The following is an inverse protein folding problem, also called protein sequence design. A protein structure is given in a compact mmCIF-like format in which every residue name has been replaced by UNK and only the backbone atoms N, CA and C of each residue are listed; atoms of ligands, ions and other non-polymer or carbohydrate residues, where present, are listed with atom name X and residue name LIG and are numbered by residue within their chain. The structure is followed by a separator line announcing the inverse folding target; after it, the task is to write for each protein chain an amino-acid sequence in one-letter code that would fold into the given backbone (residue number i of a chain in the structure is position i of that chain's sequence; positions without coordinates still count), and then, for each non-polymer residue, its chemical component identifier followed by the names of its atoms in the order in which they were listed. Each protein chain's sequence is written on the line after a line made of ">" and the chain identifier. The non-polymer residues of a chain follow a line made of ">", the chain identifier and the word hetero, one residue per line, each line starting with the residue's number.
data_IF_556254225995
#
_entry.id   IF_556254225995
#
_cell.length_a   1.000
_cell.length_b   1.000
_cell.length_c   1.000
_cell.angle_alpha   90.00
_cell.angle_beta   90.00
_cell.angle_gamma   90.00
#
_symmetry.space_group_name_H-M   'P 1'
#
loop_
_entity.id
_entity.type
_entity.pdbx_description
1 polymer ?
#
# COMPACT_ATOMS: atom_id res chain seq x y z
N UNK A 1 16.70 21.07 -14.57
CA UNK A 1 15.89 19.62 -14.72
C UNK A 1 15.80 19.07 -13.97
N UNK A 2 14.81 19.06 -12.79
CA UNK A 2 14.69 17.69 -12.15
C UNK A 2 14.99 16.26 -12.88
N UNK A 3 16.32 15.26 -12.53
CA UNK A 3 16.23 14.51 -12.96
C UNK A 3 15.00 13.25 -12.41
N UNK A 4 13.94 13.05 -13.37
CA UNK A 4 13.51 11.96 -13.44
C UNK A 4 14.70 10.39 -12.88
N UNK A 5 14.18 9.85 -12.18
CA UNK A 5 15.08 8.52 -11.85
C UNK A 5 13.73 7.77 -12.17
N UNK A 6 13.99 6.12 -13.01
CA UNK A 6 13.38 5.51 -13.85
C UNK A 6 13.80 4.25 -13.13
N UNK A 7 12.50 3.26 -12.96
CA UNK A 7 13.20 1.64 -11.70
C UNK A 7 12.44 1.22 -12.73
N UNK A 8 12.91 0.19 -13.31
CA UNK A 8 12.75 -1.03 -14.64
C UNK A 8 12.34 -2.07 -13.70
N UNK A 9 10.91 -2.55 -13.65
CA UNK A 9 10.58 -3.91 -12.95
C UNK A 9 10.62 -5.20 -13.54
N UNK A 10 11.73 -5.34 -14.78
CA UNK A 10 12.15 -6.21 -15.44
C UNK A 10 13.40 -5.95 -16.57
N UNK A 11 14.09 -7.50 -16.67
CA UNK A 11 15.06 -6.79 -17.39
C UNK A 11 14.95 -6.59 -19.24
N UNK A 12 13.39 -7.03 -19.21
CA UNK A 12 12.88 -6.73 -20.75
C UNK A 12 12.76 -5.03 -20.69
N UNK A 13 12.23 -4.42 -19.75
CA UNK A 13 12.15 -3.23 -19.51
C UNK A 13 13.54 -2.31 -19.42
N UNK A 14 14.68 -2.72 -18.70
CA UNK A 14 15.95 -2.54 -19.02
C UNK A 14 16.03 -1.95 -20.84
N UNK A 15 16.19 -3.67 -21.50
CA UNK A 15 16.15 -3.68 -23.02
C UNK A 15 15.66 -2.11 -23.52
N UNK A 16 14.40 -1.98 -23.24
CA UNK A 16 13.31 -1.20 -24.07
C UNK A 16 13.94 -0.14 -23.87
N UNK A 17 14.57 0.55 -22.77
CA UNK A 17 14.44 1.48 -21.92
C UNK A 17 15.88 1.90 -22.87
N UNK A 18 17.37 1.03 -22.81
CA UNK A 18 18.34 1.42 -23.75
C UNK A 18 18.10 1.44 -25.02
N UNK A 19 16.61 0.80 -25.25
CA UNK A 19 16.93 0.77 -26.94
C UNK A 19 16.27 2.36 -27.53
N UNK A 20 15.48 2.86 -26.61
CA UNK A 20 15.07 4.16 -26.35
C UNK A 20 16.01 5.45 -26.19
N UNK A 21 16.71 5.08 -25.35
CA UNK A 21 17.62 6.10 -24.82
C UNK A 21 18.80 5.75 -26.40
N UNK A 22 19.22 4.61 -26.79
CA UNK A 22 19.97 4.58 -27.73
C UNK A 22 19.49 5.48 -29.06
N UNK A 23 18.04 5.52 -29.36
CA UNK A 23 17.42 5.99 -30.66
C UNK A 23 17.47 7.58 -30.23
N UNK A 24 17.76 8.16 -28.88
CA UNK A 24 17.60 9.37 -28.45
C UNK A 24 19.10 10.03 -28.75
N UNK A 25 20.39 9.47 -28.73
CA UNK A 25 21.13 9.56 -28.23
C UNK A 25 22.02 10.18 -26.86
N UNK A 26 20.97 9.66 -25.88
CA UNK A 26 20.95 9.96 -24.58
C UNK A 26 21.37 8.66 -23.74
N UNK A 27 21.77 9.08 -22.74
CA UNK A 27 21.55 7.79 -21.28
C UNK A 27 21.27 8.31 -20.12
N UNK A 28 20.91 7.30 -19.60
CA UNK A 28 19.93 7.68 -18.14
C UNK A 28 20.20 6.78 -16.75
N UNK A 29 20.39 6.88 -16.15
CA UNK A 29 20.57 6.31 -15.01
C UNK A 29 18.96 5.41 -14.39
N UNK A 30 18.99 4.02 -14.29
CA UNK A 30 18.06 3.34 -14.38
C UNK A 30 18.10 2.58 -12.98
N UNK A 31 17.72 2.55 -12.02
CA UNK A 31 17.15 1.41 -10.86
C UNK A 31 16.31 -0.37 -11.14
N UNK A 32 16.73 -1.29 -10.66
CA UNK A 32 16.01 -2.32 -11.36
C UNK A 32 15.25 -2.77 -9.91
N UNK A 33 13.86 -2.72 -10.20
CA UNK A 33 13.14 -3.50 -9.28
C UNK A 33 13.37 -4.92 -8.86
N UNK A 34 13.86 -5.46 -7.68
CA UNK A 34 14.30 -6.81 -7.28
C UNK A 34 13.40 -7.25 -6.53
N UNK A 35 12.75 -8.60 -6.73
CA UNK A 35 11.93 -9.27 -5.58
C UNK A 35 12.44 -9.73 -5.13
N UNK A 36 13.00 -9.78 -3.52
CA UNK A 36 13.36 -10.34 -2.72
C UNK A 36 13.21 -11.71 -1.85
N UNK A 37 14.19 -12.27 -1.83
CA UNK A 37 13.61 -13.36 -0.65
C UNK A 37 13.94 -12.76 0.69
N UNK A 38 12.98 -12.75 1.06
CA UNK A 38 12.91 -11.91 2.45
C UNK A 38 11.40 -12.19 3.36
N UNK A 39 11.29 -12.77 4.58
CA UNK A 39 10.72 -12.65 5.16
C UNK A 39 10.44 -11.95 5.93
N UNK A 40 8.94 -11.98 6.68
CA UNK A 40 8.38 -10.76 7.22
C UNK A 40 7.95 -11.37 9.07
N UNK A 41 8.02 -12.58 8.95
CA UNK A 41 8.07 -14.03 9.79
C UNK A 41 6.72 -14.07 10.09
N UNK A 42 6.22 -14.98 10.84
CA UNK A 42 5.10 -15.25 10.84
C UNK A 42 3.50 -14.37 11.04
N UNK A 43 2.62 -13.90 10.58
CA UNK A 43 1.70 -12.81 10.54
C UNK A 43 0.46 -13.68 9.52
N UNK A 44 -0.73 -12.81 10.00
CA UNK A 44 -2.04 -13.02 9.65
C UNK A 44 -1.93 -13.39 7.93
N UNK A 45 -1.29 -12.75 7.20
CA UNK A 45 -0.76 -12.85 5.75
C UNK A 45 0.00 -13.94 5.31
N UNK A 46 -0.35 -14.90 4.92
CA UNK A 46 1.01 -15.72 4.12
C UNK A 46 1.24 -14.77 2.43
N UNK A 47 0.27 -14.08 2.27
CA UNK A 47 0.47 -13.68 0.75
C UNK A 47 1.95 -13.02 0.32
N UNK A 48 2.74 -12.68 0.85
CA UNK A 48 3.81 -11.92 0.78
C UNK A 48 5.03 -12.73 1.49
N UNK A 49 4.67 -14.40 0.97
CA UNK A 49 6.06 -14.62 1.68
C UNK A 49 7.41 -14.38 0.43
N UNK A 50 8.30 -13.75 1.04
CA UNK A 50 9.51 -13.65 -0.29
C UNK A 50 9.92 -15.23 -0.78
N UNK A 51 10.75 -14.96 -1.81
CA UNK A 51 10.92 -15.84 -2.47
C UNK A 51 9.81 -16.83 -3.35
N UNK A 52 8.23 -15.98 -3.32
CA UNK A 52 7.13 -16.42 -4.41
C UNK A 52 7.25 -15.74 -5.27
N UNK A 53 7.01 -16.64 -6.34
CA UNK A 53 6.98 -15.66 -8.14
C UNK A 53 5.60 -14.96 -7.61
N UNK A 54 5.90 -13.82 -7.93
CA UNK A 54 5.20 -12.14 -8.23
C UNK A 54 5.23 -11.66 -9.46
N UNK A 55 4.42 -10.63 -9.41
CA UNK A 55 4.46 -10.07 -11.17
C UNK A 55 5.40 -8.48 -11.05
N UNK A 56 5.98 -8.40 -9.75
CA UNK A 56 6.72 -7.55 -9.84
C UNK A 56 7.95 -7.43 -9.69
N UNK A 57 9.33 -6.94 -10.24
CA UNK A 57 11.07 -7.27 -9.90
C UNK A 57 11.14 -8.14 -10.58
N UNK A 58 12.38 -8.62 -10.66
CA UNK A 58 13.69 -9.51 -10.67
C UNK A 58 13.53 -10.42 -9.64
N UNK A 59 13.67 -11.80 -9.50
CA UNK A 59 14.22 -12.19 -8.28
C UNK A 59 15.39 -12.23 -7.89
N UNK A 60 15.63 -12.16 -6.74
CA UNK A 60 16.68 -11.51 -5.86
C UNK A 60 18.03 -12.55 -6.35
N UNK A 61 17.91 -13.97 -6.56
CA UNK A 61 18.63 -15.15 -7.35
C UNK A 61 19.44 -15.12 -8.40
N UNK A 62 18.31 -14.62 -9.35
CA UNK A 62 18.89 -14.18 -10.77
C UNK A 62 19.72 -13.38 -10.82
N UNK A 63 20.00 -12.54 -9.86
CA UNK A 63 20.68 -11.46 -10.47
C UNK A 63 22.17 -11.58 -10.79
N UNK A 64 22.61 -12.75 -10.15
CA UNK A 64 23.91 -13.11 -10.62
C UNK A 64 24.15 -13.95 -11.48
N UNK A 65 23.10 -14.48 -12.45
CA UNK A 65 23.03 -15.09 -13.87
C UNK A 65 23.11 -14.01 -14.87
N UNK A 66 22.33 -12.66 -14.29
CA UNK A 66 22.18 -11.43 -14.75
C UNK A 66 23.55 -10.12 -15.21
N UNK A 67 24.42 -10.61 -14.23
CA UNK A 67 25.15 -9.98 -14.49
C UNK A 67 26.40 -9.07 -15.37
N UNK A 68 25.82 -10.26 -16.70
CA UNK A 68 26.98 -9.85 -18.17
C UNK A 68 26.24 -8.86 -18.72
N UNK A 69 24.45 -9.26 -18.72
CA UNK A 69 23.68 -8.63 -19.28
C UNK A 69 23.36 -7.29 -18.79
N UNK A 70 23.43 -6.69 -17.48
CA UNK A 70 23.27 -5.61 -17.23
C UNK A 70 25.01 -4.70 -17.12
N UNK A 71 25.59 -5.18 -17.66
CA UNK A 71 26.80 -4.77 -18.27
C UNK A 71 27.30 -4.21 -19.68
N UNK A 72 26.37 -5.04 -19.87
CA UNK A 72 26.45 -4.57 -21.81
C UNK A 72 25.40 -3.58 -21.94
N UNK A 73 24.46 -2.75 -21.38
CA UNK A 73 23.68 -1.78 -21.39
C UNK A 73 24.95 -0.73 -21.38
N UNK A 74 24.41 0.19 -22.75
CA UNK A 74 25.33 1.13 -22.98
C UNK A 74 24.44 2.68 -22.53
N UNK A 75 23.54 2.50 -22.85
CA UNK A 75 22.45 3.96 -22.94
C UNK A 75 21.91 3.61 -21.74
N UNK A 76 20.84 2.62 -21.22
CA UNK A 76 20.27 2.42 -19.94
C UNK A 76 21.15 2.06 -18.96
N UNK A 77 21.71 2.95 -17.91
CA UNK A 77 22.92 2.45 -16.67
C UNK A 77 22.18 2.17 -15.77
N UNK A 78 22.22 1.05 -15.50
CA UNK A 78 21.62 0.01 -14.00
C UNK A 78 22.90 1.03 -12.86
N UNK A 79 21.81 1.74 -12.05
CA UNK A 79 22.69 2.40 -10.93
C UNK A 79 22.02 2.50 -9.91
N UNK A 80 21.28 1.70 -9.12
CA UNK A 80 20.30 1.57 -8.71
C UNK A 80 19.65 0.44 -8.43
N UNK A 81 18.92 -0.17 -6.73
CA UNK A 81 17.90 -1.40 -6.92
C UNK A 81 16.90 -0.74 -5.89
N UNK A 82 15.65 -0.99 -6.36
CA UNK A 82 14.42 -0.80 -5.99
C UNK A 82 13.79 -2.07 -5.42
N UNK A 83 13.26 -2.22 -3.85
CA UNK A 83 12.44 -3.09 -3.62
C UNK A 83 11.52 -2.88 -2.71
N UNK A 84 9.94 -3.25 -2.74
CA UNK A 84 8.63 -2.77 -2.48
C UNK A 84 8.30 -4.42 -1.83
N UNK A 85 8.88 -4.50 -0.86
CA UNK A 85 8.10 -5.89 -0.37
C UNK A 85 6.81 -6.29 0.55
N UNK A 86 6.17 -5.21 0.76
CA UNK A 86 4.96 -5.21 1.59
C UNK A 86 4.63 -3.63 1.99
N UNK A 87 3.21 -4.01 1.76
CA UNK A 87 2.39 -2.56 2.53
C UNK A 87 2.23 -2.51 3.31
N UNK A 88 1.28 -2.23 4.55
CA UNK A 88 0.90 -1.70 5.83
C UNK A 88 1.38 -2.61 6.50
N UNK A 89 3.09 -2.36 6.92
CA UNK A 89 3.53 -3.18 8.37
C UNK A 89 3.38 -2.32 9.41
N UNK A 90 2.90 -2.84 10.51
CA UNK A 90 3.15 -1.58 11.67
C UNK A 90 4.45 -2.12 12.83
N UNK A 91 4.89 -3.01 12.30
CA UNK A 91 5.95 -3.51 13.10
C UNK A 91 7.35 -3.05 12.65
N UNK A 92 7.80 -2.30 13.36
CA UNK A 92 9.15 -1.58 13.34
C UNK A 92 10.69 -2.69 13.26
N UNK A 93 10.40 -3.50 14.07
CA UNK A 93 11.26 -4.49 13.44
C UNK A 93 11.03 -5.30 12.28
N UNK A 94 10.10 -5.53 11.90
CA UNK A 94 9.89 -6.33 10.43
C UNK A 94 10.24 -5.25 9.23
N UNK A 95 9.82 -3.77 9.41
CA UNK A 95 10.50 -2.79 8.54
C UNK A 95 11.95 -3.14 8.43
N UNK A 96 12.80 -2.71 9.53
CA UNK A 96 13.89 -2.54 10.09
C UNK A 96 14.93 -3.84 9.22
N UNK A 97 14.21 -5.17 9.72
CA UNK A 97 14.81 -6.31 9.10
C UNK A 97 14.91 -6.37 7.39
N UNK A 98 13.71 -5.86 7.27
CA UNK A 98 13.47 -5.20 5.52
C UNK A 98 14.70 -4.68 5.33
N UNK A 99 14.57 -3.73 5.55
CA UNK A 99 15.14 -2.66 5.24
C UNK A 99 17.11 -2.92 5.14
N UNK A 100 17.80 -3.75 6.13
CA UNK A 100 18.76 -4.24 6.56
C UNK A 100 18.97 -4.82 5.31
N UNK A 101 17.57 -6.28 5.16
CA UNK A 101 17.71 -7.04 3.67
C UNK A 101 18.37 -5.75 2.25
N UNK A 102 17.71 -5.19 2.21
CA UNK A 102 17.43 -4.19 0.92
C UNK A 102 19.22 -3.38 1.11
N UNK A 103 19.53 -3.40 1.93
CA UNK A 103 20.97 -2.70 2.13
C UNK A 103 22.06 -4.18 1.98
N UNK A 104 21.68 -5.51 2.27
CA UNK A 104 22.75 -6.30 1.79
C UNK A 104 22.85 -6.61 0.31
N UNK A 105 21.54 -6.59 -0.25
CA UNK A 105 20.99 -6.63 -1.67
C UNK A 105 22.01 -5.23 -2.14
N UNK A 106 21.89 -4.26 -1.43
CA UNK A 106 22.86 -3.62 -2.12
C UNK A 106 24.25 -3.34 -2.62
N UNK A 107 24.85 -4.43 -1.40
CA UNK A 107 25.76 -5.12 -1.61
C UNK A 107 26.31 -5.73 -2.42
N UNK A 108 25.72 -6.87 -2.75
CA UNK A 108 25.53 -7.80 -3.64
C UNK A 108 25.68 -7.22 -4.78
N UNK A 109 24.77 -5.73 -5.40
CA UNK A 109 24.86 -5.28 -6.39
C UNK A 109 26.12 -4.20 -6.39
N UNK A 110 26.38 -3.59 -6.02
CA UNK A 110 27.91 -3.21 -6.00
C UNK A 110 29.10 -3.66 -5.85
N UNK A 111 29.28 -4.96 -5.23
CA UNK A 111 30.23 -5.65 -4.95
C UNK A 111 30.82 -7.01 -5.76
N UNK A 112 29.48 -7.80 -5.67
CA UNK A 112 28.90 -9.09 -5.86
C UNK A 112 28.84 -8.59 -7.61
N UNK A 113 27.94 -7.98 -8.00
CA UNK A 113 27.89 -7.91 -9.37
C UNK A 113 28.81 -6.83 -10.22
N UNK A 114 29.45 -6.06 -9.28
CA UNK A 114 30.30 -5.21 -9.96
C UNK A 114 29.38 -3.53 -10.48
N UNK A 115 28.78 -3.50 -10.00
CA UNK A 115 27.52 -2.59 -10.73
C UNK A 115 27.91 -1.12 -9.96
N UNK A 116 27.55 -0.27 -10.60
CA UNK A 116 27.73 1.42 -9.47
C UNK A 116 26.35 1.42 -9.01
N UNK A 117 26.35 2.34 -7.95
CA UNK A 117 25.19 2.10 -6.76
C UNK A 117 25.70 3.97 -7.01
N UNK A 118 24.38 3.98 -7.23
CA UNK A 118 24.08 6.10 -7.25
C UNK A 118 22.96 5.97 -6.08
N UNK A 119 21.83 4.89 -5.74
CA UNK A 119 20.89 5.09 -5.00
C UNK A 119 20.39 3.81 -5.03
N UNK A 120 19.52 3.90 -3.65
CA UNK A 120 19.16 2.65 -3.01
C UNK A 120 17.30 3.26 -2.81
N UNK A 121 16.42 2.50 -3.26
CA UNK A 121 15.02 2.46 -3.08
C UNK A 121 14.50 1.70 -2.44
N UNK A 122 13.99 1.87 -0.97
CA UNK A 122 13.72 0.92 -0.13
C UNK A 122 12.38 0.45 -0.01
N UNK A 123 11.60 1.22 -0.84
CA UNK A 123 10.22 1.24 -1.36
C UNK A 123 9.43 1.61 0.18
N UNK A 124 8.00 1.23 0.20
CA UNK A 124 7.17 2.29 1.14
C UNK A 124 6.89 0.89 2.06
N UNK A 125 5.71 0.80 2.58
CA UNK A 125 4.97 -0.26 3.40
C UNK A 125 5.10 0.17 4.66
N UNK A 126 5.14 1.37 5.31
CA UNK A 126 4.75 2.10 6.50
C UNK A 126 3.25 2.01 6.71
N UNK A 127 2.96 1.17 7.56
CA UNK A 127 1.37 1.06 7.92
C UNK A 127 0.72 2.27 8.86
N UNK A 128 -0.28 2.17 9.13
CA UNK A 128 -1.08 3.52 10.16
C UNK A 128 -2.43 2.21 10.24
N UNK A 129 -2.89 2.41 11.71
CA UNK A 129 -3.61 1.79 12.41
C UNK A 129 -5.44 1.87 11.68
N UNK A 130 -6.02 1.01 11.19
CA UNK A 130 -6.83 1.65 10.75
C UNK A 130 -8.30 0.31 11.66
N UNK A 131 -7.96 0.13 12.47
CA UNK A 131 -8.92 -0.41 13.73
C UNK A 131 -8.62 0.36 15.03
N UNK A 132 -9.36 0.11 15.97
CA UNK A 132 -8.59 0.53 17.56
C UNK A 132 -8.03 0.07 17.95
N UNK A 133 -7.77 -1.60 17.91
CA UNK A 133 -6.88 -2.84 18.41
C UNK A 133 -5.46 -2.79 18.04
N UNK A 134 -5.23 -1.67 16.05
CA UNK A 134 -3.91 -1.72 16.04
C UNK A 134 -3.16 -0.82 16.72
N UNK A 135 -2.12 -0.96 17.38
CA UNK A 135 -1.13 -0.36 17.51
C UNK A 135 -0.01 0.50 16.30
N UNK A 136 -0.28 1.86 16.20
CA UNK A 136 0.67 2.88 15.81
C UNK A 136 2.47 2.04 15.66
N UNK A 137 3.00 2.18 14.32
CA UNK A 137 3.84 2.03 13.86
C UNK A 137 5.17 2.62 15.02
N UNK A 138 5.86 2.38 15.53
CA UNK A 138 6.94 2.72 16.56
C UNK A 138 7.86 3.24 15.76
N UNK A 139 7.97 4.62 15.53
CA UNK A 139 8.87 5.03 14.76
C UNK A 139 10.32 5.38 15.35
N UNK A 140 10.40 5.43 16.74
CA UNK A 140 11.32 5.84 17.19
C UNK A 140 12.17 4.39 17.14
N UNK A 141 11.61 2.83 17.28
CA UNK A 141 12.37 1.66 16.82
C UNK A 141 13.05 1.67 15.70
N UNK A 142 11.93 2.20 14.95
CA UNK A 142 12.32 2.20 13.32
C UNK A 142 13.59 2.91 13.36
N UNK A 143 13.88 4.28 13.80
CA UNK A 143 14.75 4.89 13.60
C UNK A 143 16.26 4.29 14.12
N UNK A 144 16.14 3.47 15.56
CA UNK A 144 17.10 2.63 15.61
C UNK A 144 17.53 1.77 14.80
N UNK A 145 16.46 0.99 14.25
CA UNK A 145 17.19 0.06 12.73
C UNK A 145 17.56 0.99 11.80
N UNK A 146 17.46 2.15 11.29
CA UNK A 146 18.03 2.65 10.44
C UNK A 146 19.23 3.32 10.77
N UNK A 147 19.49 3.87 11.84
CA UNK A 147 20.57 4.34 12.47
C UNK A 147 22.11 3.27 12.09
N UNK A 148 21.76 2.08 12.45
CA UNK A 148 22.64 0.55 12.25
C UNK A 148 22.42 0.54 10.51
N UNK A 149 21.46 0.63 9.54
CA UNK A 149 21.76 0.63 8.08
C UNK A 149 22.81 1.32 7.66
N UNK A 150 22.86 2.51 8.23
CA UNK A 150 24.09 3.07 7.61
C UNK A 150 25.09 2.43 7.68
N UNK A 151 26.14 1.97 8.24
CA UNK A 151 26.81 1.11 7.58
C UNK A 151 26.86 -0.32 6.80
N UNK A 152 25.75 -0.52 6.60
CA UNK A 152 25.91 -1.78 6.21
C UNK A 152 25.68 -1.26 4.36
N UNK A 153 25.36 0.01 4.30
CA UNK A 153 25.14 0.88 2.75
C UNK A 153 26.56 0.78 1.98
N UNK A 154 27.20 0.64 0.97
CA UNK A 154 28.35 0.74 0.21
C UNK A 154 28.56 2.08 0.37
N UNK A 155 30.16 2.73 0.71
CA UNK A 155 29.96 4.09 0.25
C UNK A 155 31.49 4.15 -0.06
N UNK A 156 31.94 3.19 -1.27
CA UNK A 156 33.38 3.59 -1.94
C UNK A 156 32.90 4.07 -3.18
N UNK A 157 31.39 4.45 -3.80
CA UNK A 157 31.71 5.39 -4.63
C UNK A 157 32.12 6.91 -4.34
N UNK A 158 32.08 7.63 -5.63
CA UNK A 158 32.24 8.81 -5.51
C UNK A 158 31.71 9.71 -4.83
N UNK A 159 30.18 9.36 -5.14
CA UNK A 159 29.13 10.11 -4.15
C UNK A 159 28.43 8.89 -3.01
N UNK A 160 28.28 9.14 -1.89
CA UNK A 160 27.39 8.45 -1.56
C UNK A 160 26.05 8.28 -2.08
N UNK A 161 25.42 6.71 -2.10
CA UNK A 161 24.21 6.49 -2.43
C UNK A 161 23.16 7.38 -1.71
N UNK A 162 22.17 7.92 -2.66
CA UNK A 162 21.20 8.11 -2.73
C UNK A 162 20.15 7.37 -1.92
N UNK A 163 19.02 7.74 -0.61
CA UNK A 163 18.20 6.74 -0.17
C UNK A 163 16.67 7.37 -0.27
N UNK A 164 16.10 6.14 -1.09
CA UNK A 164 14.96 6.58 -1.60
C UNK A 164 13.84 6.12 -0.22
N UNK A 165 12.22 6.62 0.11
CA UNK A 165 11.49 5.75 0.66
C UNK A 165 9.98 6.17 0.35
N UNK A 166 9.52 4.95 -0.35
CA UNK A 166 7.81 5.46 -0.70
C UNK A 166 7.00 5.52 0.35
N UNK A 167 7.14 6.54 1.31
CA UNK A 167 6.02 6.64 2.00
C UNK A 167 4.67 7.57 1.84
N UNK A 168 3.74 6.84 0.92
CA UNK A 168 2.40 7.47 0.65
C UNK A 168 1.49 7.11 1.71
N UNK A 169 1.07 6.17 2.32
CA UNK A 169 -0.07 6.02 3.31
C UNK A 169 0.29 6.27 4.70
N UNK A 170 1.53 6.08 5.21
CA UNK A 170 1.42 6.77 6.18
C UNK A 170 1.34 8.29 6.68
N UNK A 171 1.84 8.88 5.18
CA UNK A 171 2.17 10.51 5.41
C UNK A 171 0.75 11.24 5.64
N UNK A 172 -0.35 10.69 4.80
CA UNK A 172 -1.55 11.10 4.47
C UNK A 172 -2.45 10.08 4.96
N UNK A 173 -2.22 8.83 5.30
CA UNK A 173 -3.36 8.08 5.10
C UNK A 173 -4.48 8.71 6.47
N UNK A 174 -4.03 9.14 7.39
CA UNK A 174 -4.86 9.89 8.58
C UNK A 174 -5.00 11.30 8.33
N UNK A 175 -5.30 12.27 7.25
CA UNK A 175 -4.64 13.23 7.01
C UNK A 175 -6.80 13.59 6.10
N UNK A 176 -6.86 12.48 5.67
CA UNK A 176 -7.84 12.68 5.23
C UNK A 176 -9.40 11.94 5.92
N UNK A 177 -10.84 12.32 5.75
CA UNK A 177 -11.95 11.49 5.94
C UNK A 177 -13.07 11.33 4.94
N UNK A 178 -13.71 10.34 4.72
CA UNK A 178 -14.76 10.67 3.85
C UNK A 178 -15.64 10.68 4.61
N UNK A 179 -16.87 11.62 4.16
CA UNK A 179 -17.90 11.88 4.39
C UNK A 179 -19.53 11.67 3.82
N UNK A 180 -20.41 10.60 3.89
CA UNK A 180 -21.40 10.85 3.59
C UNK A 180 -22.93 11.11 4.50
N UNK A 181 -24.12 10.70 3.86
CA UNK A 181 -24.59 11.31 4.37
C UNK A 181 -26.22 9.68 4.52
N UNK A 182 -26.79 9.66 5.56
CA UNK A 182 -27.76 8.93 5.76
C UNK A 182 -28.76 8.76 5.01
N UNK A 183 -29.40 8.61 3.79
CA UNK A 183 -30.48 8.66 2.83
C UNK A 183 -31.59 8.15 3.44
N UNK A 184 -31.11 6.55 4.11
CA UNK A 184 -32.97 6.49 4.29
C UNK A 184 -32.22 5.40 5.42
N UNK A 185 -33.12 4.29 6.62
CA UNK A 185 -32.66 4.02 7.49
C UNK A 185 -33.94 2.41 7.55
N UNK A 186 -33.60 1.49 7.00
CA UNK A 186 -34.66 0.30 6.92
C UNK A 186 -34.43 -0.46 7.65
N UNK A 187 -35.67 -0.92 8.16
CA UNK A 187 -36.16 -2.78 8.68
C UNK A 187 -36.51 -3.54 8.47
N UNK A 188 -35.87 -4.87 8.17
CA UNK A 188 -35.97 -5.76 7.73
C UNK A 188 -35.69 -7.28 8.77
N UNK A 189 -36.51 -7.98 8.87
CA UNK A 189 -36.47 -9.22 9.38
C UNK A 189 -35.30 -9.52 11.29
N UNK A 190 -35.46 -8.38 11.60
CA UNK A 190 -35.21 -8.09 12.66
C UNK A 190 -33.39 -7.65 12.79
N UNK A 191 -33.26 -6.85 11.32
CA UNK A 191 -32.05 -6.52 10.78
C UNK A 191 -32.64 -5.12 10.53
N UNK A 192 -31.63 -3.80 11.25
CA UNK A 192 -31.70 -2.64 10.90
C UNK A 192 -30.54 -2.38 9.91
N UNK A 193 -31.15 -1.86 8.20
CA UNK A 193 -29.96 -1.31 7.55
C UNK A 193 -29.82 0.79 7.70
N UNK A 194 -28.82 0.81 7.81
CA UNK A 194 -28.53 2.52 7.38
C UNK A 194 -28.23 2.27 5.56
N UNK A 195 -28.99 2.94 5.26
CA UNK A 195 -27.96 3.71 3.51
C UNK A 195 -27.28 4.52 3.66
N UNK A 196 -26.68 4.58 3.08
CA UNK A 196 -25.52 6.05 2.79
C UNK A 196 -25.59 6.58 1.48
N UNK A 197 -25.82 8.10 1.12
CA UNK A 197 -25.57 8.28 -0.57
C UNK A 197 -24.23 7.93 -0.83
N UNK A 198 -23.92 6.76 -1.30
CA UNK A 198 -22.76 6.74 -1.66
C UNK A 198 -21.56 6.09 -0.72
N UNK A 199 -20.85 4.71 -1.20
CA UNK A 199 -20.00 4.28 -0.56
C UNK A 199 -19.07 3.72 -1.43
N UNK A 200 -19.94 2.24 -1.99
CA UNK A 200 -18.65 1.12 -2.83
C UNK A 200 -17.76 2.56 -4.22
N UNK A 201 -18.72 2.68 -4.53
CA UNK A 201 -18.13 4.00 -5.35
C UNK A 201 -17.23 4.89 -5.42
N UNK A 202 -17.34 5.53 -3.67
CA UNK A 202 -16.44 6.61 -3.30
C UNK A 202 -15.47 6.38 -2.34
N UNK A 203 -15.80 4.77 -1.87
CA UNK A 203 -14.53 4.67 -0.95
C UNK A 203 -14.50 3.47 -0.83
N UNK A 204 -14.46 2.26 -1.66
CA UNK A 204 -14.18 0.99 -1.97
C UNK A 204 -13.57 0.25 -0.64
N UNK A 205 -12.22 0.55 -0.40
CA UNK A 205 -11.88 -0.51 1.42
C UNK A 205 -12.63 -1.01 1.98
N UNK A 206 -13.54 -0.02 2.35
CA UNK A 206 -14.62 -0.61 3.65
C UNK A 206 -15.41 -2.20 2.93
N UNK A 207 -16.04 -1.60 2.11
CA UNK A 207 -17.06 -2.60 1.19
C UNK A 207 -16.16 -3.46 0.69
N UNK A 208 -15.37 -3.83 0.15
CA UNK A 208 -13.82 -5.42 0.02
C UNK A 208 -13.81 -5.99 1.50
N UNK A 209 -13.69 -4.67 2.38
CA UNK A 209 -13.33 -5.84 3.69
C UNK A 209 -14.31 -6.60 4.12
N UNK A 210 -15.69 -5.85 3.86
CA UNK A 210 -17.03 -6.54 4.93
C UNK A 210 -17.27 -7.38 4.00
N UNK A 211 -16.91 -7.89 2.27
CA UNK A 211 -16.80 -8.72 1.08
C UNK A 211 -16.00 -10.14 1.85
N UNK A 212 -14.76 -9.83 1.82
CA UNK A 212 -13.67 -10.82 2.89
C UNK A 212 -14.17 -11.63 3.82
N UNK A 213 -14.94 -10.53 4.69
CA UNK A 213 -15.53 -10.93 6.27
C UNK A 213 -16.38 -12.41 6.02
N UNK A 214 -17.58 -12.19 4.97
CA UNK A 214 -18.42 -12.79 4.79
C UNK A 214 -18.14 -14.12 3.80
N UNK A 215 -16.60 -13.97 3.05
CA UNK A 215 -16.50 -15.33 2.16
C UNK A 215 -15.76 -16.19 3.20
N UNK A 216 -16.41 -17.62 3.60
CA UNK A 216 -15.56 -18.81 3.85
C UNK A 216 -14.16 -18.71 3.57
N UNK A 217 -13.21 -17.91 3.70
CA UNK A 217 -11.72 -18.14 2.78
C UNK A 217 -11.28 -18.98 3.90
N UNK A 218 -10.18 -20.47 3.14
CA UNK A 218 -9.52 -21.44 3.52
C UNK A 218 -8.17 -21.07 4.11
N UNK A 219 -7.52 -20.92 5.69
CA UNK A 219 -6.33 -20.71 6.28
C UNK A 219 -5.38 -20.52 5.33
N UNK A 220 -5.41 -20.91 4.02
CA UNK A 220 -4.20 -21.19 3.46
C UNK A 220 -4.09 -20.14 2.40
N UNK A 221 -5.49 -19.28 2.20
CA UNK A 221 -5.41 -18.47 1.45
C UNK A 221 -4.70 -17.25 1.70
N UNK A 222 -3.87 -17.70 0.48
CA UNK A 222 -2.79 -16.24 0.25
C UNK A 222 -3.15 -14.87 -0.78
N UNK A 223 -4.14 -14.16 0.38
CA UNK A 223 -5.03 -13.03 0.09
C UNK A 223 -3.88 -11.88 0.10
N UNK A 224 -4.18 -10.74 -0.82
CA UNK A 224 -3.87 -9.23 -0.46
C UNK A 224 -3.54 -8.86 0.85
N UNK A 225 -2.19 -8.62 1.75
CA UNK A 225 -1.55 -7.92 3.01
C UNK A 225 -1.88 -6.82 2.79
N UNK A 226 -3.41 -6.18 2.51
CA UNK A 226 -3.76 -4.43 2.45
C UNK A 226 -4.71 -4.73 3.62
N UNK A 227 -4.81 -3.10 4.29
CA UNK A 227 -5.84 -3.35 5.32
C UNK A 227 -7.56 -3.87 5.15
N UNK A 228 -7.70 -4.20 3.67
CA UNK A 228 -8.61 -5.26 3.56
C UNK A 228 -9.29 -6.25 4.19
N UNK A 229 -8.03 -6.76 5.04
CA UNK A 229 -7.58 -7.87 5.66
C UNK A 229 -8.04 -7.74 7.30
N UNK A 230 -7.94 -6.51 7.86
CA UNK A 230 -7.62 -5.86 8.89
C UNK A 230 -8.61 -6.39 9.94
N UNK A 231 -9.77 -7.30 9.87
CA UNK A 231 -10.64 -7.67 10.86
C UNK A 231 -11.95 -6.72 10.73
N UNK A 232 -12.64 -7.35 11.63
CA UNK A 232 -13.89 -6.81 12.08
C UNK A 232 -13.90 -5.48 12.48
N UNK A 233 -14.61 -4.16 12.60
CA UNK A 233 -14.63 -3.50 12.72
C UNK A 233 -14.03 -1.66 12.73
N UNK A 234 -12.86 -2.28 11.15
CA UNK A 234 -11.88 -1.38 10.72
C UNK A 234 -12.03 -0.15 10.61
N UNK A 235 -13.45 -0.09 9.54
CA UNK A 235 -13.91 1.19 9.01
C UNK A 235 -15.48 1.20 9.36
N UNK A 236 -15.88 1.06 11.04
CA UNK A 236 -16.66 1.76 11.46
C UNK A 236 -16.74 3.17 11.78
N UNK A 237 -17.92 4.08 11.08
CA UNK A 237 -18.03 5.20 11.15
C UNK A 237 -18.68 6.05 12.51
N UNK A 238 -18.30 7.13 12.26
CA UNK A 238 -19.49 7.55 13.20
C UNK A 238 -20.37 8.55 12.73
N UNK A 239 -21.23 8.63 13.18
CA UNK A 239 -22.43 9.46 13.02
C UNK A 239 -23.09 10.74 13.50
N UNK A 240 -23.12 11.60 12.54
CA UNK A 240 -22.99 13.35 13.38
C UNK A 240 -23.97 14.15 13.46
N UNK A 241 -24.89 14.21 14.00
CA UNK A 241 -26.16 15.43 13.74
C UNK A 241 -26.80 14.81 14.87
N UNK A 242 -28.39 14.98 14.41
CA UNK A 242 -29.00 14.89 15.43
C UNK A 242 -28.74 13.46 16.37
N UNK A 243 -29.19 13.84 17.68
CA UNK A 243 -28.74 12.69 18.05
C UNK A 243 -29.78 11.27 18.47
N UNK A 244 -29.41 10.33 18.46
CA UNK A 244 -30.10 9.01 19.07
C UNK A 244 -29.44 7.95 19.77
N UNK A 245 -30.06 6.58 20.35
CA UNK A 245 -29.41 5.81 20.74
C UNK A 245 -28.71 5.09 19.74
N UNK A 246 -28.10 4.16 20.45
CA UNK A 246 -27.09 3.44 19.96
C UNK A 246 -27.76 1.86 19.24
N UNK A 247 -27.54 1.78 18.41
CA UNK A 247 -28.45 0.47 17.83
C UNK A 247 -26.90 -0.23 16.76
N UNK A 248 -27.48 -1.72 16.58
CA UNK A 248 -26.92 -2.71 16.41
C UNK A 248 -27.50 -2.45 14.61
N UNK A 249 -26.57 -2.12 13.85
CA UNK A 249 -27.10 -1.95 12.17
C UNK A 249 -25.89 -2.54 11.31
N UNK A 250 -26.72 -2.77 9.84
CA UNK A 250 -25.45 -2.92 8.87
C UNK A 250 -25.91 -1.40 7.80
N UNK A 251 -24.49 -1.31 7.81
CA UNK A 251 -24.56 0.07 6.63
C UNK A 251 -24.16 0.14 5.35
N UNK A 252 -24.95 0.41 4.38
CA UNK A 252 -24.78 -0.32 2.82
C UNK A 252 -25.14 1.08 2.19
N UNK A 253 -24.78 1.59 1.33
CA UNK A 253 -24.89 2.25 0.05
C UNK A 253 -25.72 2.19 -0.49
N UNK A 254 -26.18 2.79 -1.57
CA UNK A 254 -27.13 3.04 -2.27
C UNK A 254 -26.85 2.70 -3.47
N UNK A 255 -25.82 1.75 -3.99
CA UNK A 255 -26.21 1.06 -4.91
C UNK A 255 -26.57 -0.19 -4.85
N UNK A 256 -26.88 -0.60 -6.97
CA UNK A 256 -27.99 -1.86 -6.94
C UNK A 256 -27.64 -3.11 -7.01
N UNK A 257 -26.09 -3.42 -6.05
CA UNK A 257 -25.12 -4.62 -5.86
C UNK A 257 -25.12 -4.75 -3.86
N UNK A 258 -25.52 -5.80 -3.82
CA UNK A 258 -25.07 -6.45 -2.40
C UNK A 258 -23.32 -6.22 -1.86
N UNK A 259 -22.53 -5.99 -2.69
CA UNK A 259 -21.12 -5.81 -2.39
C UNK A 259 -21.05 -4.17 -1.68
N UNK A 260 -21.97 -3.64 -1.89
CA UNK A 260 -22.26 -2.18 -1.10
C UNK A 260 -22.65 -1.91 0.09
N UNK A 261 -22.37 -2.99 1.03
CA UNK A 261 -22.13 -2.86 2.53
C UNK A 261 -20.91 -2.84 2.85
N UNK A 262 -20.72 -1.76 3.95
CA UNK A 262 -19.47 -1.58 4.91
C UNK A 262 -18.93 -1.66 6.01
N UNK A 263 -19.79 -2.59 6.45
CA UNK A 263 -20.17 -2.87 8.20
C UNK A 263 -21.30 -3.65 7.95
N UNK A 264 -20.98 -4.40 9.17
CA UNK A 264 -22.83 -5.50 9.76
C UNK A 264 -21.94 -5.75 10.96
N UNK A 265 -23.44 -5.49 11.14
CA UNK A 265 -23.79 -5.36 13.01
C UNK A 265 -22.87 -5.06 13.98
N UNK A 266 -23.22 -3.74 13.67
CA UNK A 266 -22.09 -2.70 14.36
C UNK A 266 -22.75 -2.15 14.73
N UNK A 267 -22.51 -1.26 16.05
CA UNK A 267 -22.80 -0.49 17.03
C UNK A 267 -22.78 0.61 16.18
N UNK A 268 -23.94 1.74 16.18
CA UNK A 268 -23.79 3.17 15.66
C UNK A 268 -24.73 3.91 16.13
N UNK A 269 -24.18 4.70 17.29
CA UNK A 269 -25.00 5.96 17.79
C UNK A 269 -25.53 7.11 16.58
N UNK A 270 -26.70 7.70 16.54
CA UNK A 270 -27.10 8.53 16.06
C UNK A 270 -27.40 8.25 14.89
N UNK A 271 -27.88 7.09 14.39
CA UNK A 271 -28.37 6.52 13.30
C UNK A 271 -29.99 7.25 12.25
N UNK A 272 -29.68 8.54 12.60
CA UNK A 272 -30.58 9.34 11.90
C UNK A 272 -30.79 9.79 10.33
N UNK A 273 -31.88 9.77 9.45
CA UNK A 273 -31.62 9.89 8.15
C UNK A 273 -31.66 11.45 7.87
N UNK A 274 -30.63 11.65 7.37
CA UNK A 274 -29.79 13.12 7.00
C UNK A 274 -28.32 13.45 8.36
N UNK A 275 -28.57 12.79 8.71
CA UNK A 275 -27.26 12.69 9.84
C UNK A 275 -25.92 12.13 8.66
N UNK A 276 -24.95 12.84 9.27
CA UNK A 276 -23.53 12.73 8.44
C UNK A 276 -22.72 11.28 8.61
N UNK A 277 -22.38 10.45 7.82
CA UNK A 277 -21.47 9.19 8.20
C UNK A 277 -19.97 9.36 8.08
N UNK A 278 -19.25 9.44 9.11
CA UNK A 278 -17.84 10.14 8.56
C UNK A 278 -16.52 8.62 8.74
N UNK A 279 -16.17 8.53 7.84
CA UNK A 279 -14.85 7.01 7.66
C UNK A 279 -13.60 7.97 7.85
N UNK A 280 -12.76 7.37 9.14
CA UNK A 280 -11.43 8.33 9.46
C UNK A 280 -10.52 7.24 8.21
N UNK A 281 -9.13 7.81 8.33
CA UNK A 281 -8.19 7.06 7.35
C UNK A 281 -8.63 7.14 6.12
N UNK A 282 -8.86 7.72 5.43
CA UNK A 282 -9.34 7.85 3.83
C UNK A 282 -8.48 8.57 3.13
N UNK A 283 -7.28 8.81 3.65
CA UNK A 283 -6.43 10.25 2.80
C UNK A 283 -5.57 9.16 2.06
N UNK A 284 -5.47 7.69 2.14
CA UNK A 284 -4.88 7.33 0.74
C UNK A 284 -5.33 6.01 0.39
N UNK A 285 -5.54 6.05 -0.76
CA UNK A 285 -5.94 4.96 -1.53
C UNK A 285 -7.79 4.64 -1.39
N UNK A 286 -8.29 5.94 -0.98
CA UNK A 286 -9.55 6.30 -0.72
C UNK A 286 -10.15 6.31 -2.17
N UNK A 287 -10.01 7.74 -2.76
CA UNK A 287 -10.90 7.67 -3.78
C UNK A 287 -10.20 6.93 -5.14
N UNK A 288 -9.01 7.17 -5.25
CA UNK A 288 -8.25 6.72 -5.78
C UNK A 288 -8.48 5.16 -6.74
N UNK A 289 -8.53 4.21 -5.29
CA UNK A 289 -9.28 2.77 -5.89
C UNK A 289 -10.61 2.78 -6.10
N UNK A 290 -11.09 3.60 -6.18
CA UNK A 290 -12.70 3.40 -5.66
C UNK A 290 -13.37 3.45 -7.37
N UNK A 291 -14.36 2.82 -7.58
CA UNK A 291 -15.14 2.57 -9.36
C UNK A 291 -15.74 3.99 -9.41
N UNK A 292 -15.71 4.73 -9.82
CA UNK A 292 -16.04 6.11 -10.00
C UNK A 292 -16.87 5.89 -11.21
N UNK A 293 -17.91 6.94 -10.97
CA UNK A 293 -19.08 6.37 -12.33
C UNK A 293 -19.97 4.97 -12.41
N UNK A 294 -19.73 4.47 -11.20
CA UNK A 294 -20.47 2.67 -11.33
C UNK A 294 -22.29 3.26 -11.20
N UNK A 295 -22.85 2.52 -11.79
CA UNK A 295 -24.64 3.17 -12.37
C UNK A 295 -24.62 4.41 -12.19
N UNK A 296 -23.56 5.08 -13.07
CA UNK A 296 -24.04 6.64 -13.17
C UNK A 296 -23.85 7.81 -11.62
N UNK A 297 -23.23 7.17 -11.09
CA UNK A 297 -23.75 8.20 -10.03
C UNK A 297 -22.24 9.37 -10.35
N UNK A 298 -22.68 10.58 -9.38
CA UNK A 298 -21.62 11.26 -9.73
C UNK A 298 -20.48 11.50 -8.82
N UNK A 299 -19.42 11.89 -9.11
CA UNK A 299 -17.98 11.07 -8.29
C UNK A 299 -17.82 12.05 -6.64
N UNK A 300 -17.43 11.60 -5.66
CA UNK A 300 -17.30 12.37 -4.51
C UNK A 300 -16.51 13.55 -4.99
N UNK A 301 -16.79 14.51 -4.20
CA UNK A 301 -15.80 15.59 -4.34
C UNK A 301 -14.52 15.96 -3.04
N UNK A 302 -13.31 16.21 -3.83
CA UNK A 302 -12.60 16.58 -2.93
C UNK A 302 -12.40 17.75 -2.41
N UNK A 303 -12.57 18.25 -0.99
CA UNK A 303 -12.29 19.52 -0.78
C UNK A 303 -10.68 19.35 0.64
N UNK A 304 -9.68 20.35 0.19
CA UNK A 304 -8.50 20.50 1.72
C UNK A 304 -9.03 22.00 2.35
N UNK A 305 -8.82 21.02 3.68
CA UNK A 305 -9.60 21.63 4.76
C UNK A 305 -7.94 22.62 5.32
N UNK A 306 -7.49 23.96 5.27
CA UNK A 306 -6.37 24.24 5.73
C UNK A 306 -6.85 24.75 7.19
#
# INVERSE_FOLDING_TARGET
>A
MDKCLIIADSYTELQRIDAICASRNITCAVGLRVNPDFSYGPGPCPAMRPGLPDKFGEDEEGLPAHRDFLHRLEHARPTGIHVHARSQVLSADALGRCFEHVARLARVWNHGLGMPLEFIDFGGGLGIPYAGEMRSLNMERLRGHLAGLLRLIPQDGPVPARRYVESGRFLVGDAGVFVTRIVDIKRSRGKTFVIAAGLLNHFLRPAIAGLFEALPLEPTYAGPCEPLWSGRGTYVPKALGLPAPAEIVTICGNLCTGMDTVARDVVLENAVVGNMLIFENAGAYAAALSPHGFSSHPEAREFLWG
#
